data_IF_558626692077
#
_entry.id   IF_558626692077
#
_cell.length_a   1.000
_cell.length_b   1.000
_cell.length_c   1.000
_cell.angle_alpha   90.00
_cell.angle_beta   90.00
_cell.angle_gamma   90.00
#
_symmetry.space_group_name_H-M   'P 1'
#
loop_
_entity.id
_entity.type
_entity.pdbx_description
1 polymer ?
#
# COMPACT_ATOMS: atom_id res chain seq x y z
N UNK A 1 53.97 -34.82 3.35
CA UNK A 1 53.53 -33.52 3.53
C UNK A 1 52.53 -33.47 2.87
N UNK A 2 51.14 -33.11 4.03
CA UNK A 2 50.00 -32.63 3.35
C UNK A 2 49.51 -31.24 3.13
N UNK A 3 49.44 -30.57 2.09
CA UNK A 3 49.36 -29.04 1.83
C UNK A 3 47.67 -28.84 1.78
N UNK A 4 47.02 -28.93 3.05
CA UNK A 4 45.60 -28.02 3.38
C UNK A 4 45.36 -26.79 2.48
N UNK A 5 45.08 -26.65 1.30
CA UNK A 5 44.95 -25.68 0.84
C UNK A 5 43.47 -25.12 1.63
N UNK A 6 43.17 -23.95 2.38
CA UNK A 6 42.34 -23.33 3.05
C UNK A 6 41.74 -22.23 1.78
N UNK A 7 41.02 -22.77 1.21
CA UNK A 7 40.09 -21.77 0.31
C UNK A 7 39.11 -20.81 1.54
N UNK A 8 39.39 -19.89 0.83
CA UNK A 8 38.46 -18.42 1.67
C UNK A 8 37.06 -18.47 1.09
N UNK A 9 36.39 -18.28 2.72
CA UNK A 9 35.28 -18.08 3.08
C UNK A 9 34.61 -17.35 2.21
N UNK A 10 33.74 -17.59 1.33
CA UNK A 10 33.46 -16.90 0.52
C UNK A 10 32.04 -16.04 1.63
N UNK A 11 31.97 -14.80 1.64
CA UNK A 11 31.14 -13.51 2.19
C UNK A 11 30.17 -13.84 1.08
N UNK A 12 29.01 -14.46 1.35
CA UNK A 12 27.57 -14.70 0.86
C UNK A 12 26.91 -13.76 0.75
N UNK A 13 26.69 -12.41 -0.15
CA UNK A 13 26.42 -11.51 -0.28
C UNK A 13 24.47 -11.91 -0.72
N UNK A 14 23.66 -11.15 0.35
CA UNK A 14 22.54 -12.08 0.37
C UNK A 14 22.24 -11.61 -0.99
N UNK A 15 21.42 -12.66 -1.34
CA UNK A 15 20.12 -13.23 -2.94
C UNK A 15 19.55 -12.07 -2.58
N UNK A 16 19.88 -10.83 -3.59
CA UNK A 16 18.74 -10.02 -4.25
C UNK A 16 17.83 -10.82 -5.27
N UNK A 17 17.14 -11.43 -4.39
CA UNK A 17 15.60 -12.12 -5.21
C UNK A 17 14.99 -11.68 -6.02
N UNK A 18 15.24 -11.14 -6.86
CA UNK A 18 14.16 -10.35 -7.76
C UNK A 18 13.35 -10.58 -7.76
N UNK A 19 12.19 -9.48 -7.42
CA UNK A 19 10.59 -9.59 -7.40
C UNK A 19 10.36 -10.00 -8.67
N UNK A 20 9.52 -11.12 -8.98
CA UNK A 20 8.77 -11.19 -9.54
C UNK A 20 7.44 -10.00 -9.95
N UNK A 21 8.19 -9.27 -11.32
CA UNK A 21 7.66 -7.97 -11.89
C UNK A 21 5.94 -8.05 -12.45
N UNK A 22 5.16 -8.30 -12.20
CA UNK A 22 4.01 -8.20 -13.05
C UNK A 22 3.51 -7.11 -13.23
N UNK A 23 2.52 -6.84 -14.29
CA UNK A 23 1.86 -5.62 -14.35
C UNK A 23 0.32 -5.93 -14.43
N UNK A 24 -0.15 -5.05 -13.30
CA UNK A 24 -2.01 -5.29 -12.91
C UNK A 24 -2.48 -3.62 -13.36
N UNK A 25 -3.54 -4.32 -14.06
CA UNK A 25 -4.21 -2.80 -14.72
C UNK A 25 -5.29 -2.74 -13.74
N UNK A 26 -5.29 -1.55 -12.79
CA UNK A 26 -6.06 -0.73 -11.87
C UNK A 26 -7.32 -0.40 -12.33
N UNK A 27 -7.28 0.09 -12.98
CA UNK A 27 -8.44 1.37 -14.32
C UNK A 27 -8.15 0.93 -15.78
N UNK A 28 -9.30 1.02 -16.78
CA UNK A 28 -9.27 1.09 -17.68
C UNK A 28 -9.13 2.22 -17.85
N UNK A 29 -8.32 2.62 -19.11
CA UNK A 29 -7.75 4.18 -19.80
C UNK A 29 -8.99 4.45 -20.70
N UNK A 30 -9.57 3.11 -21.83
CA UNK A 30 -9.81 4.10 -22.44
C UNK A 30 -11.74 4.10 -22.16
N UNK A 31 -12.06 3.70 -21.02
CA UNK A 31 -13.09 3.63 -20.18
C UNK A 31 -13.28 5.44 -19.79
N UNK A 32 -12.12 5.51 -19.05
CA UNK A 32 -11.87 6.65 -18.69
C UNK A 32 -11.87 7.85 -19.90
N UNK A 33 -11.50 7.50 -20.63
CA UNK A 33 -11.18 8.93 -21.91
C UNK A 33 -12.53 8.77 -22.64
N UNK A 34 -13.36 7.72 -22.50
CA UNK A 34 -14.65 7.81 -22.96
C UNK A 34 -15.71 8.75 -21.87
N UNK A 35 -15.57 8.49 -20.56
CA UNK A 35 -15.81 9.51 -19.22
C UNK A 35 -15.89 10.60 -19.12
N UNK A 36 -14.19 11.02 -20.24
CA UNK A 36 -13.48 12.54 -19.87
C UNK A 36 -14.72 13.14 -21.02
N UNK A 37 -15.00 12.68 -22.15
CA UNK A 37 -15.70 12.97 -23.15
C UNK A 37 -16.99 13.07 -22.78
N UNK A 38 -17.68 12.63 -22.22
CA UNK A 38 -19.03 12.28 -22.08
C UNK A 38 -19.20 13.38 -21.01
N UNK A 39 -18.11 14.19 -20.46
CA UNK A 39 -18.73 15.10 -18.94
C UNK A 39 -19.39 16.40 -19.67
N UNK A 40 -20.86 16.44 -18.76
CA UNK A 40 -21.20 17.69 -19.27
C UNK A 40 -20.63 18.95 -18.81
N UNK A 41 -21.56 19.58 -19.71
CA UNK A 41 -21.16 21.00 -19.54
C UNK A 41 -21.70 22.23 -17.91
N UNK A 42 -20.03 22.35 -17.50
CA UNK A 42 -19.87 22.63 -16.12
C UNK A 42 -19.47 21.39 -14.94
N UNK A 43 -19.06 20.16 -15.83
CA UNK A 43 -18.78 19.32 -14.95
C UNK A 43 -17.30 20.00 -14.03
N UNK A 44 -17.03 19.24 -12.96
CA UNK A 44 -15.85 19.63 -12.23
C UNK A 44 -14.27 20.04 -12.93
N UNK A 45 -13.96 20.93 -12.81
CA UNK A 45 -12.57 21.08 -13.48
C UNK A 45 -11.02 20.26 -12.47
N UNK A 46 -11.62 19.63 -11.14
CA UNK A 46 -10.95 18.67 -10.22
C UNK A 46 -10.90 17.38 -11.09
N UNK A 47 -12.18 17.09 -10.95
CA UNK A 47 -13.13 15.44 -12.22
C UNK A 47 -11.82 16.07 -13.09
N UNK A 48 -12.23 16.82 -13.83
CA UNK A 48 -12.06 16.59 -15.49
C UNK A 48 -10.01 16.41 -15.51
N UNK A 49 -8.92 17.33 -14.41
CA UNK A 49 -7.83 17.11 -14.79
C UNK A 49 -7.19 15.73 -13.56
N UNK A 50 -8.38 15.53 -12.84
CA UNK A 50 -7.94 13.76 -12.52
C UNK A 50 -7.91 13.13 -13.84
N UNK A 51 -9.37 12.72 -14.74
CA UNK A 51 -9.06 11.92 -15.83
C UNK A 51 -8.49 12.05 -16.96
N UNK A 52 -7.55 13.40 -16.93
CA UNK A 52 -6.54 13.82 -18.13
C UNK A 52 -5.42 12.93 -17.44
N UNK A 53 -4.96 13.00 -15.66
CA UNK A 53 -3.88 12.59 -14.97
C UNK A 53 -3.86 11.11 -15.40
N UNK A 54 -5.50 10.33 -15.33
CA UNK A 54 -5.63 9.13 -15.54
C UNK A 54 -4.94 8.30 -16.95
N UNK A 55 -5.13 9.16 -17.69
CA UNK A 55 -4.96 8.44 -19.26
C UNK A 55 -3.60 9.32 -19.30
N UNK A 56 -3.32 10.16 -19.12
CA UNK A 56 -1.36 10.59 -18.72
C UNK A 56 -0.51 9.69 -18.59
N UNK A 57 -1.15 9.23 -17.42
CA UNK A 57 -0.05 7.82 -16.37
C UNK A 57 -0.29 6.71 -16.89
N UNK A 58 -1.99 6.08 -17.58
CA UNK A 58 -1.69 4.96 -17.42
C UNK A 58 -2.27 4.39 -16.26
N UNK A 59 -3.01 3.03 -16.97
CA UNK A 59 -3.86 2.58 -16.14
C UNK A 59 -2.87 0.78 -15.15
N UNK A 60 -1.38 0.70 -16.10
CA UNK A 60 -0.85 -0.45 -15.50
C UNK A 60 0.01 0.34 -14.34
N UNK A 61 0.31 -0.47 -13.45
CA UNK A 61 0.95 -0.60 -12.11
C UNK A 61 1.78 -2.25 -12.02
N UNK A 62 3.09 -2.23 -11.46
CA UNK A 62 3.73 -2.96 -11.14
C UNK A 62 3.38 -3.39 -10.03
N UNK A 63 3.19 -5.05 -9.85
CA UNK A 63 3.24 -6.03 -8.69
C UNK A 63 4.23 -6.16 -8.33
N UNK A 64 4.13 -6.35 -6.24
CA UNK A 64 5.67 -6.77 -6.35
C UNK A 64 5.10 -8.17 -5.27
N UNK A 65 6.01 -9.51 -6.08
CA UNK A 65 5.56 -10.61 -5.33
C UNK A 65 7.58 -11.10 -4.87
N UNK A 66 7.49 -11.34 -3.48
CA UNK A 66 8.26 -11.67 -3.07
C UNK A 66 8.98 -13.09 -3.87
N UNK A 67 10.17 -13.16 -4.31
CA UNK A 67 10.84 -14.33 -4.64
C UNK A 67 10.92 -15.88 -3.60
N UNK A 68 11.06 -15.18 -2.20
CA UNK A 68 11.14 -16.10 -1.38
C UNK A 68 11.16 -14.97 -0.08
N UNK A 69 11.66 -15.30 1.02
CA UNK A 69 11.48 -15.01 2.12
C UNK A 69 12.64 -14.17 2.26
N UNK A 70 12.37 -12.50 2.42
CA UNK A 70 13.10 -10.98 2.57
C UNK A 70 14.34 -11.76 3.61
N UNK A 71 15.80 -10.87 2.96
CA UNK A 71 16.47 -10.67 4.55
C UNK A 71 15.80 -9.92 5.53
N UNK A 72 15.35 -10.78 6.35
CA UNK A 72 14.80 -9.80 7.16
C UNK A 72 15.37 -9.32 8.86
N UNK A 73 16.45 -10.12 9.08
CA UNK A 73 17.59 -10.02 10.27
C UNK A 73 17.48 -9.00 10.91
N UNK A 74 17.46 -7.79 9.99
CA UNK A 74 18.05 -6.62 10.38
C UNK A 74 16.72 -5.52 11.27
N UNK A 75 15.80 -6.01 10.19
CA UNK A 75 14.60 -5.88 10.92
C UNK A 75 14.34 -5.92 12.31
N UNK A 76 14.83 -6.96 13.06
CA UNK A 76 14.10 -7.57 14.44
C UNK A 76 15.09 -6.92 14.98
N UNK A 77 16.29 -6.87 14.52
CA UNK A 77 16.92 -5.47 15.89
C UNK A 77 16.77 -3.71 15.48
N UNK A 78 16.57 -3.53 14.55
CA UNK A 78 16.05 -2.11 14.13
C UNK A 78 14.88 -2.26 14.87
N UNK A 79 13.96 -2.96 15.16
CA UNK A 79 12.76 -2.69 15.33
C UNK A 79 12.34 -3.59 16.40
N UNK A 80 12.96 -4.24 17.48
CA UNK A 80 12.92 -4.80 18.49
C UNK A 80 11.72 -5.22 19.18
N UNK A 81 10.81 -4.11 19.20
CA UNK A 81 9.08 -3.99 19.96
C UNK A 81 8.23 -4.56 19.19
N UNK A 82 8.70 -4.78 17.80
CA UNK A 82 7.42 -5.21 16.90
C UNK A 82 7.53 -6.71 16.26
N UNK A 83 8.70 -7.68 16.85
CA UNK A 83 9.23 -8.67 16.84
C UNK A 83 7.69 -9.65 16.81
N UNK A 84 7.00 -9.96 17.05
CA UNK A 84 5.82 -10.93 17.22
C UNK A 84 4.89 -10.33 15.92
N UNK A 85 4.93 -9.33 15.10
CA UNK A 85 4.50 -8.37 14.09
C UNK A 85 5.57 -8.60 13.12
N UNK A 86 6.65 -9.03 12.88
CA UNK A 86 7.49 -9.21 12.37
C UNK A 86 7.43 -10.62 11.77
N UNK A 87 7.54 -11.23 12.99
CA UNK A 87 6.85 -12.98 12.93
C UNK A 87 5.91 -13.53 11.70
N UNK A 88 4.56 -12.68 12.09
CA UNK A 88 3.41 -12.81 11.55
C UNK A 88 3.34 -12.41 9.80
N UNK A 89 3.94 -10.94 9.40
CA UNK A 89 4.61 -11.05 7.79
C UNK A 89 5.70 -12.01 7.48
N UNK A 90 6.24 -11.94 8.02
CA UNK A 90 7.48 -13.60 7.51
C UNK A 90 6.95 -15.12 7.18
N UNK A 91 5.64 -15.24 7.70
CA UNK A 91 4.63 -16.47 7.90
C UNK A 91 3.62 -16.10 6.85
N UNK A 92 3.25 -14.52 6.21
CA UNK A 92 2.75 -14.29 5.34
C UNK A 92 3.42 -14.51 3.97
N UNK A 93 4.46 -13.49 4.00
CA UNK A 93 5.52 -13.70 2.97
C UNK A 93 5.64 -15.05 2.35
N UNK A 94 6.18 -16.15 3.70
CA UNK A 94 6.70 -17.68 3.25
C UNK A 94 5.26 -18.09 2.29
N UNK A 95 4.03 -17.96 2.87
CA UNK A 95 2.81 -18.58 2.00
C UNK A 95 2.67 -18.23 0.79
N UNK A 96 2.90 -16.71 0.75
CA UNK A 96 3.05 -16.23 -0.44
C UNK A 96 4.20 -16.89 -1.58
N UNK A 97 4.82 -17.13 -1.26
CA UNK A 97 6.39 -17.41 -1.79
C UNK A 97 6.30 -18.90 -2.47
N UNK A 98 5.08 -19.81 -1.73
CA UNK A 98 4.62 -20.62 -2.44
C UNK A 98 3.45 -20.97 -3.46
N UNK A 99 3.07 -20.24 -3.10
CA UNK A 99 1.51 -19.75 -4.14
C UNK A 99 1.53 -18.93 -5.36
N UNK A 100 0.95 -19.10 -6.55
CA UNK A 100 0.61 -18.09 -7.35
C UNK A 100 -0.15 -16.62 -7.14
N UNK A 101 -0.37 -16.23 -6.08
CA UNK A 101 -1.00 -15.58 -5.65
C UNK A 101 -0.14 -14.41 -5.55
N UNK A 102 -0.32 -12.90 -6.30
CA UNK A 102 0.11 -12.06 -5.32
C UNK A 102 0.49 -11.34 -3.80
N UNK A 103 1.60 -10.91 -3.50
CA UNK A 103 1.15 -10.77 -1.98
C UNK A 103 0.12 -9.54 -1.14
N UNK A 104 -0.53 -9.91 -0.71
CA UNK A 104 -1.42 -9.27 0.24
C UNK A 104 -1.37 -9.83 1.38
N UNK A 105 -1.02 -8.67 2.03
CA UNK A 105 -1.06 -8.49 3.52
C UNK A 105 -2.43 -8.84 4.36
N UNK A 106 -2.41 -9.22 5.50
CA UNK A 106 -3.99 -9.64 6.02
C UNK A 106 -3.75 -7.74 7.07
N UNK A 107 -5.02 -7.25 6.85
CA UNK A 107 -5.02 -5.89 7.49
C UNK A 107 -4.82 -6.21 9.06
N UNK A 108 -3.94 -4.99 9.41
CA UNK A 108 -3.34 -5.54 10.94
C UNK A 108 -3.62 -4.14 11.83
N UNK A 109 -3.95 -4.01 13.07
CA UNK A 109 -4.17 -3.65 13.99
C UNK A 109 -2.71 -3.48 15.15
N UNK A 110 -2.20 -2.06 14.64
CA UNK A 110 -0.92 -2.17 15.49
C UNK A 110 -1.25 -1.18 17.13
N UNK A 111 -1.51 -1.64 18.02
CA UNK A 111 -2.18 -0.88 19.54
C UNK A 111 -0.66 -1.20 19.98
N UNK A 112 -0.25 0.07 20.78
CA UNK A 112 0.57 0.18 21.37
C UNK A 112 1.01 2.05 21.81
N UNK A 113 1.96 2.28 22.75
CA UNK A 113 2.11 3.78 23.14
C UNK A 113 2.35 4.45 22.11
N UNK A 114 2.13 5.91 22.48
CA UNK A 114 2.77 6.80 21.07
C UNK A 114 4.08 6.98 20.95
N UNK A 115 4.74 6.91 20.17
CA UNK A 115 5.87 7.12 20.07
C UNK A 115 7.01 5.96 19.68
N UNK A 116 6.17 4.95 19.46
CA UNK A 116 6.56 3.20 19.84
C UNK A 116 7.22 3.15 17.90
N UNK A 117 7.20 3.91 17.06
CA UNK A 117 7.49 3.69 16.06
C UNK A 117 6.55 3.26 14.61
N UNK A 118 5.04 3.06 15.27
CA UNK A 118 4.37 2.37 14.08
C UNK A 118 4.55 2.93 12.73
N UNK A 119 4.28 3.92 12.69
CA UNK A 119 4.21 4.66 11.43
C UNK A 119 5.75 4.67 10.48
N UNK A 120 7.05 4.18 11.62
CA UNK A 120 8.09 4.39 11.00
C UNK A 120 8.18 2.42 10.44
N UNK A 121 7.42 1.44 11.34
CA UNK A 121 7.49 0.35 11.22
C UNK A 121 6.76 -0.12 9.97
N UNK A 122 5.74 0.65 9.54
CA UNK A 122 4.82 0.46 8.26
C UNK A 122 5.82 0.74 7.08
N UNK A 123 7.00 1.96 7.22
CA UNK A 123 7.17 2.43 6.04
C UNK A 123 8.38 1.07 5.80
N UNK A 124 9.30 0.83 6.84
CA UNK A 124 10.41 -0.16 6.87
C UNK A 124 9.86 -1.99 6.32
N UNK A 125 8.26 -1.75 6.70
CA UNK A 125 7.73 -2.80 5.77
C UNK A 125 7.41 -2.39 4.22
N UNK A 126 7.13 -1.50 4.16
CA UNK A 126 7.04 -0.85 2.62
C UNK A 126 8.72 -1.19 1.63
N UNK A 127 9.51 -1.00 2.36
CA UNK A 127 10.68 -0.44 1.80
C UNK A 127 11.58 -2.26 1.99
N UNK A 128 11.26 -3.25 2.84
CA UNK A 128 11.47 -4.49 2.57
C UNK A 128 10.58 -5.35 1.61
N UNK A 129 9.88 -5.32 1.39
CA UNK A 129 8.29 -5.66 0.20
C UNK A 129 9.21 -4.95 -1.01
N UNK A 130 10.09 -3.66 -1.05
CA UNK A 130 10.16 -3.24 -2.18
C UNK A 130 8.66 -2.62 -3.13
N UNK A 131 7.50 -2.48 -2.39
CA UNK A 131 6.47 -1.74 -2.68
C UNK A 131 6.26 0.12 -2.46
N UNK A 132 4.96 0.19 -2.94
CA UNK A 132 4.65 1.72 -2.80
C UNK A 132 4.39 1.89 -0.97
N UNK A 133 4.45 3.23 -0.55
CA UNK A 133 3.95 3.60 0.58
C UNK A 133 3.17 4.42 0.84
N UNK A 134 1.82 4.34 1.58
CA UNK A 134 0.42 5.69 1.60
C UNK A 134 0.51 5.60 2.69
N UNK A 135 0.00 6.74 3.49
CA UNK A 135 0.27 7.42 4.39
C UNK A 135 -1.14 8.17 4.50
N UNK A 136 -2.02 7.57 5.55
CA UNK A 136 -3.15 8.52 5.66
C UNK A 136 -3.13 8.48 7.43
N UNK A 137 -3.31 10.05 7.77
CA UNK A 137 -3.66 10.21 9.29
C UNK A 137 -5.16 10.93 9.64
N UNK A 138 -5.80 10.03 10.86
CA UNK A 138 -7.34 10.33 10.91
C UNK A 138 -7.55 11.55 11.67
N UNK A 139 -6.08 12.04 12.29
CA UNK A 139 -6.33 13.40 13.17
C UNK A 139 -6.28 14.09 12.25
N UNK A 140 -6.14 14.42 11.16
CA UNK A 140 -6.64 15.55 10.22
C UNK A 140 -7.69 15.50 9.73
N UNK A 141 -8.52 14.16 9.43
CA UNK A 141 -10.07 13.70 8.22
C UNK A 141 -11.11 14.23 9.48
N UNK A 142 -11.44 15.09 8.99
CA UNK A 142 -12.66 15.64 9.68
C UNK A 142 -13.99 14.57 8.64
N UNK A 143 -13.50 14.02 7.73
CA UNK A 143 -14.55 12.84 7.28
C UNK A 143 -14.21 11.82 6.39
N UNK A 144 -14.71 10.78 5.99
CA UNK A 144 -14.11 9.52 5.66
C UNK A 144 -14.65 9.57 4.05
N UNK A 145 -14.61 10.40 3.23
CA UNK A 145 -14.87 10.99 2.06
C UNK A 145 -13.26 11.33 1.39
N UNK A 146 -12.54 11.29 2.74
CA UNK A 146 -10.78 11.82 2.29
C UNK A 146 -10.26 10.64 2.32
N UNK A 147 -10.74 9.58 2.66
CA UNK A 147 -10.09 8.29 2.77
C UNK A 147 -10.28 7.29 1.12
N UNK A 148 -12.09 7.52 1.04
CA UNK A 148 -12.88 6.66 -0.18
C UNK A 148 -12.82 7.91 -1.10
N UNK A 149 -12.98 8.85 -1.30
CA UNK A 149 -13.29 9.84 -2.27
C UNK A 149 -14.80 10.50 -2.17
N UNK A 150 -15.18 11.47 -2.72
CA UNK A 150 -16.25 12.23 -3.08
C UNK A 150 -17.08 11.60 -4.23
N UNK A 151 -18.66 11.84 -3.99
CA UNK A 151 -19.29 11.20 -5.33
C UNK A 151 -18.83 11.89 -6.47
N UNK A 152 -18.62 11.97 -7.50
CA UNK A 152 -18.12 12.61 -8.89
C UNK A 152 -19.47 13.89 -9.47
N UNK A 153 -20.72 13.43 -8.80
CA UNK A 153 -21.26 14.78 -9.29
C UNK A 153 -21.30 15.68 -8.30
N UNK A 154 -20.34 15.89 -7.16
CA UNK A 154 -20.70 16.72 -6.50
C UNK A 154 -19.30 17.97 -7.32
N UNK A 155 -19.72 19.23 -7.49
CA UNK A 155 -18.84 20.26 -7.92
C UNK A 155 -17.44 20.45 -7.30
N UNK A 156 -17.26 19.98 -6.21
CA UNK A 156 -15.98 19.75 -5.90
C UNK A 156 -15.26 18.22 -5.16
N UNK A 157 -16.30 16.83 -6.49
CA UNK A 157 -15.44 16.19 -5.91
C UNK A 157 -13.75 15.76 -6.47
N UNK A 158 -13.23 14.83 -5.14
CA UNK A 158 -12.07 14.91 -5.34
C UNK A 158 -11.64 13.01 -5.34
N UNK A 159 -10.76 12.45 -5.43
CA UNK A 159 -10.47 11.23 -5.53
C UNK A 159 -10.00 10.93 -3.71
N UNK A 160 -9.84 10.12 -3.11
CA UNK A 160 -10.01 9.80 -1.93
C UNK A 160 -7.84 9.33 -2.01
N UNK A 161 -7.61 9.46 -1.27
CA UNK A 161 -6.31 9.22 -0.47
C UNK A 161 -5.71 7.71 -0.94
N UNK A 162 -6.54 6.53 -0.79
CA UNK A 162 -5.89 5.27 -1.53
C UNK A 162 -6.22 5.80 -2.58
N UNK A 163 -7.19 6.06 -3.31
CA UNK A 163 -6.66 6.45 -5.07
C UNK A 163 -5.82 7.36 -5.57
N UNK A 164 -5.41 8.26 -4.74
CA UNK A 164 -4.44 9.16 -4.65
C UNK A 164 -3.14 8.21 -4.87
N UNK A 165 -2.85 7.07 -3.73
CA UNK A 165 -1.70 6.33 -3.78
C UNK A 165 -1.67 5.62 -4.95
N UNK A 166 -2.41 4.93 -5.56
CA UNK A 166 -2.38 4.48 -6.93
C UNK A 166 -1.91 5.18 -8.08
N UNK A 167 -2.95 6.43 -8.24
CA UNK A 167 -2.96 6.95 -9.11
C UNK A 167 -1.28 7.82 -9.46
N UNK A 168 -0.78 8.01 -8.36
CA UNK A 168 0.64 8.48 -8.07
C UNK A 168 1.83 8.00 -7.68
N UNK A 169 0.91 6.71 -7.31
CA UNK A 169 2.55 5.49 -7.31
C UNK A 169 2.91 4.71 -8.27
N UNK A 170 3.43 3.96 -8.27
CA UNK A 170 4.16 2.57 -9.49
C UNK A 170 3.66 0.98 -9.04
N UNK A 171 3.05 1.11 -7.88
CA UNK A 171 3.01 0.05 -7.92
C UNK A 171 1.69 -0.74 -7.40
N UNK A 172 1.05 -1.58 -7.68
CA UNK A 172 -0.59 -1.98 -7.60
C UNK A 172 -0.45 -2.88 -6.19
N UNK A 173 -0.27 -3.01 -5.23
CA UNK A 173 -0.19 -3.88 -3.69
C UNK A 173 0.53 -2.32 -3.15
N UNK A 174 0.62 -1.19 -2.49
CA UNK A 174 1.08 -0.39 -1.79
C UNK A 174 0.93 -0.73 -0.69
N UNK A 175 1.68 -0.64 0.51
CA UNK A 175 1.48 -0.77 1.85
C UNK A 175 1.16 1.05 2.34
N UNK A 176 -0.47 0.64 2.85
CA UNK A 176 -1.00 1.85 3.49
C UNK A 176 -1.21 1.81 5.02
N UNK A 177 -0.56 2.64 5.58
CA UNK A 177 -0.99 2.85 6.84
C UNK A 177 -1.88 4.14 7.18
N UNK A 178 -2.85 3.43 7.90
CA UNK A 178 -4.14 4.97 8.64
C UNK A 178 -3.61 4.84 9.85
N UNK A 179 -3.43 5.77 10.19
CA UNK A 179 -2.40 6.46 11.61
C UNK A 179 -3.71 6.99 12.22
N UNK A 180 -4.01 6.88 13.50
CA UNK A 180 -4.42 7.66 14.73
C UNK A 180 -6.29 7.73 14.20
N UNK A 181 -6.16 6.28 14.14
CA UNK A 181 -8.14 5.71 14.22
C UNK A 181 -8.50 5.91 14.80
N UNK A 182 -8.00 6.01 16.07
CA UNK A 182 -9.00 6.18 17.46
C UNK A 182 -9.52 7.80 17.47
N UNK A 183 -8.60 8.62 16.95
CA UNK A 183 -9.23 9.75 16.64
C UNK A 183 -10.49 10.06 15.42
N UNK A 184 -10.73 9.27 14.80
CA UNK A 184 -11.46 9.21 13.25
C UNK A 184 -13.47 9.69 14.40
N UNK A 185 -13.61 8.95 15.68
CA UNK A 185 -14.76 8.78 16.01
C UNK A 185 -15.16 9.84 16.85
N UNK A 186 -14.58 10.89 17.52
CA UNK A 186 -15.20 12.24 18.01
C UNK A 186 -16.18 13.00 17.83
N UNK A 187 -15.87 13.25 16.13
CA UNK A 187 -17.01 14.20 15.44
C UNK A 187 -18.21 13.28 14.84
N UNK A 188 -19.47 13.05 15.67
CA UNK A 188 -20.63 12.52 15.72
C UNK A 188 -21.01 12.62 14.00
N UNK A 189 -20.63 13.84 13.27
CA UNK A 189 -21.41 13.92 12.06
C UNK A 189 -21.18 13.74 10.87
N UNK A 190 -19.69 12.83 11.27
CA UNK A 190 -19.16 12.48 9.85
C UNK A 190 -18.07 11.23 9.97
N UNK A 191 -18.97 9.54 9.47
CA UNK A 191 -18.40 8.54 10.23
C UNK A 191 -17.53 8.17 9.31
N UNK A 192 -16.48 8.78 9.65
CA UNK A 192 -14.86 8.46 9.10
C UNK A 192 -14.49 6.88 9.10
N UNK A 193 -14.83 5.93 9.90
CA UNK A 193 -15.23 4.30 9.73
C UNK A 193 -16.13 3.76 9.03
N UNK A 194 -16.79 4.36 8.65
CA UNK A 194 -17.66 4.04 7.18
C UNK A 194 -16.59 3.75 5.84
N UNK A 195 -15.61 4.73 5.58
CA UNK A 195 -15.13 4.31 4.83
C UNK A 195 -13.84 2.92 4.89
N UNK A 196 -13.44 2.98 6.18
CA UNK A 196 -12.76 1.46 6.51
C UNK A 196 -13.49 0.28 6.23
N UNK A 197 -14.95 0.43 6.39
CA UNK A 197 -15.77 -0.41 6.25
C UNK A 197 -15.72 -1.48 4.70
N UNK A 198 -15.97 -0.74 3.76
CA UNK A 198 -15.91 -0.45 2.70
C UNK A 198 -14.22 -1.14 1.78
N UNK A 199 -13.68 -0.46 2.53
CA UNK A 199 -11.97 -0.63 2.03
C UNK A 199 -11.32 -2.24 2.44
N UNK A 200 -12.10 -2.38 4.02
CA UNK A 200 -11.48 -4.04 4.32
C UNK A 200 -12.43 -5.03 4.30
N UNK A 201 -13.48 -4.76 3.54
CA UNK A 201 -13.98 -6.14 3.57
C UNK A 201 -13.61 -6.86 2.28
N UNK A 202 -13.78 -7.96 2.19
CA UNK A 202 -13.37 -9.05 1.61
C UNK A 202 -14.08 -8.93 0.35
N UNK A 203 -15.75 -9.07 0.56
CA UNK A 203 -16.60 -9.58 -0.06
C UNK A 203 -16.92 -8.74 -1.37
N UNK A 204 -16.75 -7.87 -0.94
CA UNK A 204 -17.21 -5.97 -1.94
C UNK A 204 -15.78 -5.44 -2.61
N UNK A 205 -14.93 -6.59 -2.94
CA UNK A 205 -14.15 -5.69 -3.54
C UNK A 205 -13.89 -6.59 -5.16
#
# INVERSE_FOLDING_TARGET
MSATANLPVRHDKPAVDIPIAGFKEIYDVEAVDRALQELPPGASEALKSTYEKMIKVGGQRFTVKPAGIPAMAHLYEELPNFKEVLDDIKKQIALCANTEDELELTPMLLLGEPGVGKTHFGRRIADLLGTGFGFVSMSSMTAGWILSGSSSQWKNAKPGKVFETFLNGQYANPLIVVDEIDKAGSDQQYDALGALYTLLEHDTA
#
